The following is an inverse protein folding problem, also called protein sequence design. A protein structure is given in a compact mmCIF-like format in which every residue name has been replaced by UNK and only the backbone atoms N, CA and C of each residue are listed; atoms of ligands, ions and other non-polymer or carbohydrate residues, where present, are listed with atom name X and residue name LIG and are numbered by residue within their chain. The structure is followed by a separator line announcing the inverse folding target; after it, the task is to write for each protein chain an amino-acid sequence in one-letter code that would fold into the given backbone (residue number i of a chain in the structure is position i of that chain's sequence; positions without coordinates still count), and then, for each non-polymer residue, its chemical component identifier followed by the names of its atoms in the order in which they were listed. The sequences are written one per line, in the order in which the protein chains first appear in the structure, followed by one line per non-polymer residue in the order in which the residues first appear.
data_IF_683132642651
#
_entry.id   IF_683132642651
#
_cell.length_a   1.000
_cell.length_b   1.000
_cell.length_c   1.000
_cell.angle_alpha   90.00
_cell.angle_beta   90.00
_cell.angle_gamma   90.00
#
_symmetry.space_group_name_H-M   'P 1'
#
loop_
_entity.id
_entity.type
_entity.pdbx_description
1 polymer ?
#
# COMPACT_ATOMS: atom_id res chain seq x y z
N UNK A 1 5.83 -46.16 -8.86
CA UNK A 1 5.11 -45.15 -7.99
C UNK A 1 4.04 -44.23 -8.64
N UNK A 2 3.00 -44.25 -7.76
CA UNK A 2 1.83 -43.21 -8.11
C UNK A 2 1.81 -41.97 -7.66
N UNK A 3 2.18 -41.06 -8.69
CA UNK A 3 2.24 -39.64 -8.49
C UNK A 3 1.67 -38.22 -8.05
N UNK A 4 0.08 -39.01 -7.96
CA UNK A 4 -1.72 -38.56 -7.89
C UNK A 4 -1.14 -37.81 -6.82
N UNK A 5 -1.17 -38.78 -5.49
CA UNK A 5 -1.48 -38.73 -4.02
C UNK A 5 -0.10 -37.58 -3.42
N UNK A 6 0.77 -37.86 -4.00
CA UNK A 6 1.63 -36.77 -3.58
C UNK A 6 1.40 -35.28 -3.88
N UNK A 7 0.97 -35.18 -5.51
CA UNK A 7 0.59 -33.80 -6.16
C UNK A 7 -0.49 -33.56 -5.29
N UNK A 8 -1.48 -33.97 -4.70
CA UNK A 8 -2.61 -33.68 -3.48
C UNK A 8 -2.43 -32.92 -2.54
N UNK A 9 -1.06 -33.68 -1.81
CA UNK A 9 -0.69 -33.18 -0.46
C UNK A 9 0.42 -32.33 -0.94
N UNK A 10 0.88 -32.05 -1.98
CA UNK A 10 1.77 -30.60 -2.13
C UNK A 10 0.75 -29.42 -2.82
N UNK A 11 -0.25 -29.70 -3.45
CA UNK A 11 -1.60 -28.56 -3.12
C UNK A 11 -1.88 -27.76 -2.31
N UNK A 12 -2.31 -29.14 -1.18
CA UNK A 12 -2.90 -28.82 0.23
C UNK A 12 -2.29 -28.15 1.22
N UNK A 13 -0.87 -28.38 0.93
CA UNK A 13 0.18 -27.89 1.68
C UNK A 13 0.13 -26.04 1.62
N UNK A 14 0.21 -26.11 0.06
CA UNK A 14 0.19 -24.63 -0.80
C UNK A 14 -0.80 -23.90 -0.05
N UNK A 15 -2.14 -24.58 -0.36
CA UNK A 15 -3.06 -23.79 -0.41
C UNK A 15 -3.04 -23.26 1.92
N UNK A 16 -3.09 -24.04 2.54
CA UNK A 16 -2.54 -24.06 4.13
C UNK A 16 -1.83 -22.74 3.94
N UNK A 17 -0.98 -23.13 3.56
CA UNK A 17 0.80 -22.08 3.28
C UNK A 17 -0.07 -21.01 3.40
N UNK A 18 -1.02 -20.78 2.09
CA UNK A 18 -1.59 -19.35 1.78
C UNK A 18 -2.27 -18.44 2.75
N UNK A 19 -3.30 -19.68 2.54
CA UNK A 19 -4.66 -18.85 3.95
C UNK A 19 -3.77 -18.32 5.52
N UNK A 20 -2.69 -19.16 5.80
CA UNK A 20 -1.98 -18.66 6.87
C UNK A 20 -1.40 -17.43 6.79
N UNK A 21 -0.91 -17.58 6.11
CA UNK A 21 -0.13 -15.81 5.33
C UNK A 21 -1.20 -15.02 5.55
N UNK A 22 -2.66 -15.39 4.92
CA UNK A 22 -3.54 -14.26 4.87
C UNK A 22 -4.11 -14.15 6.31
N UNK A 23 -4.24 -15.12 6.96
CA UNK A 23 -4.91 -14.72 8.44
C UNK A 23 -4.11 -14.25 9.28
N UNK A 24 -2.19 -14.16 9.09
CA UNK A 24 -1.66 -13.62 9.94
C UNK A 24 -1.59 -12.69 9.61
N UNK A 25 -1.66 -11.77 8.40
CA UNK A 25 -1.69 -10.27 8.00
C UNK A 25 -2.68 -9.50 8.12
N UNK A 26 -4.13 -10.40 8.05
CA UNK A 26 -5.39 -9.25 8.20
C UNK A 26 -5.84 -9.90 9.89
N UNK A 27 -5.70 -10.83 10.30
CA UNK A 27 -5.92 -10.88 11.69
C UNK A 27 -5.38 -10.55 12.86
N UNK A 28 -4.07 -10.90 12.66
CA UNK A 28 -3.37 -10.72 14.33
C UNK A 28 -2.19 -9.47 13.86
N UNK A 29 -2.21 -8.72 12.17
CA UNK A 29 -1.76 -7.56 11.72
C UNK A 29 -0.15 -7.98 12.24
N UNK A 30 0.39 -9.43 12.54
CA UNK A 30 2.08 -9.54 13.17
C UNK A 30 3.14 -9.49 11.45
N UNK A 31 2.32 -9.28 10.12
CA UNK A 31 2.96 -9.12 8.70
C UNK A 31 2.01 -8.15 8.30
N UNK A 32 2.69 -6.75 7.96
CA UNK A 32 2.21 -5.35 7.46
C UNK A 32 2.70 -4.77 6.30
N UNK A 33 2.00 -4.68 5.46
CA UNK A 33 2.34 -3.27 4.03
C UNK A 33 2.36 -2.22 4.81
N UNK A 34 3.28 -1.39 4.25
CA UNK A 34 3.52 -0.24 4.41
C UNK A 34 3.83 0.39 3.18
N UNK A 35 3.68 1.59 3.26
CA UNK A 35 3.95 2.47 2.06
C UNK A 35 4.71 3.58 2.53
N UNK A 36 6.08 3.80 1.97
CA UNK A 36 6.92 5.13 1.75
C UNK A 36 6.22 6.44 0.86
N UNK A 37 6.62 7.71 0.92
CA UNK A 37 5.85 8.27 -0.05
C UNK A 37 7.21 9.74 0.21
N UNK A 38 7.06 10.07 -1.01
CA UNK A 38 7.72 11.01 -1.74
C UNK A 38 6.72 12.06 -1.99
N UNK A 39 6.84 13.86 -1.20
CA UNK A 39 5.69 14.70 -1.56
C UNK A 39 4.08 13.72 -2.04
N UNK A 40 3.41 13.73 -2.18
CA UNK A 40 2.36 13.66 -2.63
C UNK A 40 2.12 11.96 -3.55
N UNK A 41 3.15 11.44 -3.88
CA UNK A 41 3.39 9.97 -4.75
C UNK A 41 3.64 8.92 -3.53
N UNK A 42 3.50 7.49 -4.03
CA UNK A 42 4.05 6.53 -3.77
C UNK A 42 5.46 6.63 -3.77
N UNK A 43 6.59 6.19 -2.71
CA UNK A 43 7.78 6.08 -3.38
C UNK A 43 8.12 5.13 -3.14
N UNK A 44 7.83 3.83 -2.79
CA UNK A 44 8.14 2.62 -2.14
C UNK A 44 7.13 2.04 -1.53
N UNK A 45 7.50 0.49 -1.65
CA UNK A 45 6.05 -0.45 -0.86
C UNK A 45 7.09 -1.43 0.00
N UNK A 46 6.56 -1.56 1.43
CA UNK A 46 7.42 -2.52 2.08
C UNK A 46 6.33 -3.48 2.30
N UNK A 47 7.13 -4.62 3.30
CA UNK A 47 5.71 -5.47 3.72
C UNK A 47 6.94 -5.78 4.58
N UNK A 48 6.38 -5.42 6.57
CA UNK A 48 7.70 -5.65 7.36
C UNK A 48 6.89 -6.37 8.42
N UNK A 49 7.38 -6.99 9.86
CA UNK A 49 6.79 -7.57 10.92
C UNK A 49 6.25 -6.23 11.40
N UNK A 50 4.59 -6.47 12.02
CA UNK A 50 4.57 -5.59 12.74
C UNK A 50 4.97 -5.18 14.10
N UNK A 51 4.43 -3.80 14.07
CA UNK A 51 5.16 -3.10 15.28
C UNK A 51 4.32 -3.77 16.67
N UNK A 52 5.44 -4.21 17.39
CA UNK A 52 5.35 -5.28 18.75
C UNK A 52 6.32 -4.89 19.73
N UNK A 53 6.55 -5.05 20.83
CA UNK A 53 7.23 -5.66 21.86
C UNK A 53 8.33 -6.40 21.49
N UNK A 54 9.57 -6.04 22.03
CA UNK A 54 11.00 -6.99 21.66
C UNK A 54 10.65 -8.17 20.97
N UNK A 55 9.77 -9.16 22.18
CA UNK A 55 9.59 -10.36 21.65
C UNK A 55 8.68 -10.64 21.26
N UNK A 56 7.69 -10.00 21.02
CA UNK A 56 6.66 -9.85 19.82
C UNK A 56 7.88 -9.64 18.13
N UNK A 57 8.58 -8.95 18.69
CA UNK A 57 8.86 -8.58 17.20
C UNK A 57 9.63 -9.08 16.46
N UNK A 58 10.41 -10.16 17.19
CA UNK A 58 11.37 -11.04 17.09
C UNK A 58 10.25 -12.53 16.69
N UNK A 59 9.35 -12.69 16.93
CA UNK A 59 8.51 -14.22 16.72
C UNK A 59 8.14 -13.38 15.18
N UNK A 60 7.60 -12.19 15.33
CA UNK A 60 6.88 -11.77 13.77
C UNK A 60 8.16 -11.61 12.67
N UNK A 61 9.18 -11.21 13.20
CA UNK A 61 10.19 -11.11 12.23
C UNK A 61 10.31 -12.69 11.29
N UNK A 62 10.76 -13.76 12.43
CA UNK A 62 10.49 -15.57 11.72
C UNK A 62 9.52 -15.96 11.20
N UNK A 63 7.96 -15.37 11.57
CA UNK A 63 6.92 -15.76 10.71
C UNK A 63 7.15 -14.81 9.26
N UNK A 64 7.31 -13.61 9.44
CA UNK A 64 7.83 -12.39 7.90
C UNK A 64 9.07 -13.46 7.18
N UNK A 65 9.77 -13.88 7.60
CA UNK A 65 11.17 -14.85 7.28
C UNK A 65 10.35 -16.12 6.67
N UNK A 66 9.17 -17.15 7.42
CA UNK A 66 8.72 -18.45 6.60
C UNK A 66 7.78 -17.56 5.13
N UNK A 67 7.03 -16.70 5.32
CA UNK A 67 6.41 -16.18 4.33
C UNK A 67 7.11 -15.14 3.32
N UNK A 68 8.56 -15.39 3.48
CA UNK A 68 8.94 -14.69 2.32
C UNK A 68 8.49 -14.20 0.48
N UNK A 69 8.04 -15.65 -0.08
CA UNK A 69 7.78 -15.56 -0.88
C UNK A 69 6.55 -15.06 -1.35
N UNK A 70 5.46 -15.23 -0.29
CA UNK A 70 4.13 -14.33 -0.27
C UNK A 70 4.03 -12.76 0.02
N UNK A 71 5.43 -12.33 0.75
CA UNK A 71 5.68 -11.31 0.89
C UNK A 71 6.08 -10.31 -0.26
N UNK A 72 7.15 -11.23 -1.26
CA UNK A 72 7.60 -10.93 -2.49
C UNK A 72 5.97 -10.37 -3.87
N UNK A 73 5.99 -11.43 -3.60
CA UNK A 73 4.40 -11.73 -4.52
C UNK A 73 3.44 -9.96 -3.89
N UNK A 74 2.98 -10.28 -2.80
CA UNK A 74 2.64 -9.20 -2.27
C UNK A 74 3.33 -7.43 -2.66
N UNK A 75 4.05 -7.48 -2.36
CA UNK A 75 4.99 -5.99 -3.28
C UNK A 75 4.81 -6.33 -4.75
N UNK A 76 4.67 -7.23 -5.94
CA UNK A 76 4.98 -7.20 -6.94
C UNK A 76 3.37 -7.08 -6.89
N UNK A 77 2.20 -7.33 -6.76
CA UNK A 77 1.28 -7.31 -6.79
C UNK A 77 0.82 -5.55 -6.52
N UNK A 78 1.18 -5.05 -5.48
CA UNK A 78 1.03 -3.31 -4.49
C UNK A 78 1.98 -2.71 -5.72
N UNK A 79 3.23 -2.81 -6.87
CA UNK A 79 3.81 -2.38 -6.88
C UNK A 79 2.95 -1.91 -8.94
N UNK A 80 2.25 -3.40 -8.98
CA UNK A 80 0.98 -2.75 -10.09
C UNK A 80 0.03 -2.20 -9.82
N UNK A 81 -0.58 -2.03 -8.67
CA UNK A 81 -2.16 -1.52 -8.36
C UNK A 81 -1.79 0.47 -7.97
N UNK A 82 -0.81 0.00 -7.35
CA UNK A 82 0.11 1.65 -6.93
C UNK A 82 1.28 1.57 -7.57
N UNK A 83 1.69 2.05 -8.52
CA UNK A 83 2.91 2.05 -9.27
C UNK A 83 3.71 3.27 -8.06
N UNK A 84 5.15 3.00 -8.00
CA UNK A 84 6.15 4.26 -7.82
C UNK A 84 6.10 5.02 -8.29
N UNK A 85 6.19 6.47 -7.81
CA UNK A 85 5.52 7.79 -8.57
C UNK A 85 4.48 7.95 -8.76
N UNK A 86 3.50 6.74 -8.63
CA UNK A 86 2.07 7.38 -8.84
C UNK A 86 1.48 8.37 -7.89
N UNK A 87 0.34 8.88 -8.24
CA UNK A 87 -0.36 10.11 -6.76
C UNK A 87 -0.78 8.95 -5.82
N UNK A 88 -0.60 9.31 -4.49
CA UNK A 88 -1.40 9.04 -3.52
C UNK A 88 -3.06 8.92 -3.84
N UNK A 89 -3.63 7.29 -3.98
CA UNK A 89 -5.48 7.37 -3.55
C UNK A 89 -5.96 8.19 -2.76
N UNK A 90 -7.25 8.66 -3.14
CA UNK A 90 -8.25 9.72 -2.29
C UNK A 90 -8.33 8.56 -0.77
N UNK A 91 -8.68 7.22 -1.32
CA UNK A 91 -8.44 6.51 0.06
C UNK A 91 -7.18 6.10 0.83
N UNK A 92 -6.30 6.34 0.66
CA UNK A 92 -4.86 5.92 1.39
C UNK A 92 -5.14 7.69 1.97
N UNK A 93 -4.86 8.95 1.30
CA UNK A 93 -5.31 10.46 1.83
C UNK A 93 -5.90 10.40 3.08
N UNK A 94 -7.12 9.43 3.48
CA UNK A 94 -7.60 9.96 4.40
C UNK A 94 -7.39 8.98 5.54
N UNK A 95 -6.09 8.72 5.69
CA UNK A 95 -5.47 7.49 6.50
C UNK A 95 -4.86 9.07 7.07
N UNK A 96 -4.82 8.96 8.28
CA UNK A 96 -4.16 10.34 9.18
C UNK A 96 -2.68 10.41 8.79
N UNK A 97 -1.84 9.40 8.18
CA UNK A 97 -0.07 9.64 7.99
C UNK A 97 0.00 10.13 6.47
N UNK A 98 -0.99 10.43 5.64
CA UNK A 98 -1.14 11.22 4.56
C UNK A 98 -2.57 12.44 4.27
N UNK A 99 -2.63 12.78 5.49
CA UNK A 99 -3.71 14.05 5.56
C UNK A 99 -3.23 15.25 5.10
N UNK A 100 -2.04 15.44 4.83
CA UNK A 100 -1.22 17.04 4.25
C UNK A 100 -1.55 16.82 2.52
N UNK A 101 -1.65 15.44 1.91
CA UNK A 101 -1.40 15.64 0.27
C UNK A 101 -3.11 15.97 0.08
N UNK A 102 -3.98 16.53 0.94
CA UNK A 102 -5.44 16.71 0.31
C UNK A 102 -5.43 17.81 0.02
N UNK A 103 -4.44 18.58 -0.13
CA UNK A 103 -4.12 20.19 -0.34
C UNK A 103 -4.38 20.47 -1.84
N UNK A 104 -4.28 19.63 -2.85
CA UNK A 104 -4.14 20.13 -4.49
C UNK A 104 -5.15 20.60 -4.90
N UNK A 105 -6.04 22.14 -4.55
CA UNK A 105 -6.62 22.21 -5.08
C UNK A 105 -6.34 23.66 -4.97
N UNK A 106 -4.99 24.11 -4.17
CA UNK A 106 -4.73 25.66 -5.17
C UNK A 106 -4.44 25.78 -6.31
N UNK A 107 -5.37 25.93 -7.24
CA UNK A 107 -5.47 26.37 -8.22
C UNK A 107 -4.74 28.00 -7.76
N UNK A 108 -3.95 28.09 -7.86
CA UNK A 108 -3.23 29.12 -7.88
C UNK A 108 -3.00 30.41 -9.11
N UNK A 109 -4.57 30.68 -9.15
CA UNK A 109 -5.32 31.60 -10.09
C UNK A 109 -4.40 33.09 -9.76
N UNK A 110 -3.37 33.26 -10.72
CA UNK A 110 -2.56 34.41 -10.64
C UNK A 110 -3.23 35.32 -10.38
N UNK A 111 -2.83 36.22 -9.57
CA UNK A 111 -3.95 37.65 -9.57
C UNK A 111 -4.18 38.82 -10.21
N UNK A 112 -3.57 38.37 -11.66
CA UNK A 112 -3.80 39.10 -13.11
C UNK A 112 -4.84 38.58 -13.23
N UNK A 113 -5.33 37.40 -13.55
CA UNK A 113 -6.89 36.48 -14.05
C UNK A 113 -8.03 37.21 -12.99
N UNK A 114 -7.98 37.87 -12.11
CA UNK A 114 -9.16 38.14 -10.90
C UNK A 114 -9.27 39.57 -11.55
N UNK A 115 -8.45 40.58 -12.35
CA UNK A 115 -8.47 41.53 -12.76
C UNK A 115 -8.92 42.36 -13.78
N UNK A 116 -8.90 40.76 -14.99
CA UNK A 116 -9.61 41.25 -16.32
C UNK A 116 -11.41 40.91 -16.22
N UNK A 117 -11.88 40.10 -15.09
CA UNK A 117 -13.14 40.30 -15.37
C UNK A 117 -14.38 41.65 -14.41
N UNK A 118 -13.37 42.63 -14.42
CA UNK A 118 -13.55 44.10 -13.88
C UNK A 118 -13.86 44.67 -14.64
N UNK A 119 -13.40 45.04 -15.83
CA UNK A 119 -12.94 46.02 -16.79
C UNK A 119 -13.74 45.94 -18.08
N UNK A 120 -14.85 45.42 -18.26
CA UNK A 120 -15.48 45.18 -19.62
C UNK A 120 -16.98 45.94 -19.64
N UNK A 121 -16.58 47.10 -19.88
CA UNK A 121 -18.07 47.91 -19.88
C UNK A 121 -19.01 47.10 -20.83
N UNK A 122 -21.06 47.04 -20.43
CA UNK A 122 -21.70 46.37 -21.24
C UNK A 122 -21.92 46.99 -22.66
N UNK A 123 -21.77 46.36 -23.04
CA UNK A 123 -22.11 46.68 -24.53
C UNK A 123 -23.66 46.95 -24.84
N UNK A 124 -24.02 48.05 -25.24
CA UNK A 124 -25.22 48.87 -25.39
C UNK A 124 -25.02 48.44 -26.99
#
# INVERSE_FOLDING_TARGET
MDKKPIAKIAVALIVAYTLSYIWIRLGTKSIVHSTGTSGCNYATHFVVPGDSSVVSYTINANFALLFTPLRLLELGYWNLVKPIGSSISEEDRKLNKFKTCTNTAIVTIPSWYVKLKVLSPPSK
#
